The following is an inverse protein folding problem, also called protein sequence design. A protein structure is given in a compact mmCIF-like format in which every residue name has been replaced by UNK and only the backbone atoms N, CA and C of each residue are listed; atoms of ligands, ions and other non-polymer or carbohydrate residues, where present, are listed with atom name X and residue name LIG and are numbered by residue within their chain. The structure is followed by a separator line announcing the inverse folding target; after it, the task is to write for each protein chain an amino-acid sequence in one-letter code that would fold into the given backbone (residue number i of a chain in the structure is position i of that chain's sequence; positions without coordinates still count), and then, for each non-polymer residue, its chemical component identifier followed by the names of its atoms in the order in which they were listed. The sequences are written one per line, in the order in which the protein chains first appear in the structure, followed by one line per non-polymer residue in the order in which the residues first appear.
data_IF_014748580859
#
_entry.id   IF_014748580859
#
_cell.length_a   1.000
_cell.length_b   1.000
_cell.length_c   1.000
_cell.angle_alpha   90.00
_cell.angle_beta   90.00
_cell.angle_gamma   90.00
#
_symmetry.space_group_name_H-M   'P 1'
#
loop_
_entity.id
_entity.type
_entity.pdbx_description
1 polymer ?
#
# COMPACT_ATOMS: atom_id res chain seq x y z
N UNK A 1 -2.00 1.28 7.83
CA UNK A 1 -4.18 1.66 7.42
C UNK A 1 -4.53 0.31 6.77
N UNK A 2 -4.49 -0.48 8.04
CA UNK A 2 -4.90 -2.01 7.92
C UNK A 2 -6.38 -1.91 7.87
N UNK A 3 -6.63 -0.78 8.30
CA UNK A 3 -8.23 -1.16 8.82
C UNK A 3 -8.59 -2.17 9.53
N UNK A 4 -10.14 -2.63 9.54
CA UNK A 4 -10.45 -4.01 9.80
C UNK A 4 -9.99 -5.11 9.45
N UNK A 5 -8.50 -5.26 9.08
CA UNK A 5 -7.85 -6.19 8.62
C UNK A 5 -8.36 -7.71 7.57
N UNK A 6 -9.30 -6.92 6.71
CA UNK A 6 -9.23 -7.84 5.42
C UNK A 6 -7.94 -8.93 5.20
N UNK A 7 -7.10 -7.45 4.57
CA UNK A 7 -5.82 -8.54 3.73
C UNK A 7 -5.61 -8.98 4.87
N UNK A 8 -5.08 -8.40 6.84
CA UNK A 8 -4.43 -9.42 7.23
C UNK A 8 -4.87 -10.45 7.68
N UNK A 9 -6.10 -10.74 8.02
CA UNK A 9 -6.59 -11.82 8.27
C UNK A 9 -6.41 -13.07 7.36
N UNK A 10 -6.96 -12.76 5.80
CA UNK A 10 -6.54 -13.38 4.92
C UNK A 10 -5.03 -14.12 4.92
N UNK A 11 -4.17 -12.87 4.94
CA UNK A 11 -2.87 -13.25 5.06
C UNK A 11 -2.57 -14.07 5.77
N UNK A 12 -2.78 -13.98 6.90
CA UNK A 12 -2.50 -14.83 8.28
C UNK A 12 -2.89 -16.38 8.08
N UNK A 13 -4.29 -16.26 7.66
CA UNK A 13 -5.01 -17.50 7.01
C UNK A 13 -4.50 -18.66 6.84
N UNK A 14 -3.03 -18.16 5.56
CA UNK A 14 -2.46 -18.77 4.57
C UNK A 14 -0.95 -18.74 5.37
N UNK A 15 -0.86 -18.24 6.11
CA UNK A 15 0.19 -18.81 7.41
C UNK A 15 1.51 -17.86 7.59
N UNK A 16 0.84 -16.61 7.05
CA UNK A 16 1.88 -15.14 6.63
C UNK A 16 2.43 -15.00 8.00
N UNK A 17 3.14 -14.22 8.67
CA UNK A 17 3.18 -13.36 9.95
C UNK A 17 3.41 -12.25 8.93
N UNK A 18 2.27 -11.28 9.59
CA UNK A 18 2.06 -9.79 9.48
C UNK A 18 1.86 -8.87 10.43
N UNK A 19 2.30 -8.06 10.37
CA UNK A 19 2.62 -6.96 11.08
C UNK A 19 0.91 -6.02 9.86
N UNK A 20 0.12 -5.45 11.35
CA UNK A 20 -1.09 -4.76 10.75
C UNK A 20 -1.02 -3.39 11.59
N UNK A 21 -0.35 -2.39 10.46
CA UNK A 21 -0.66 -0.59 11.17
C UNK A 21 -1.87 -0.34 10.75
N UNK A 22 -1.93 -0.01 11.78
CA UNK A 22 -3.19 1.46 11.37
C UNK A 22 -3.08 2.24 12.83
N UNK A 23 -3.68 3.65 12.52
CA UNK A 23 -3.84 4.82 13.21
C UNK A 23 -4.99 4.55 14.52
N UNK A 24 -6.16 3.97 13.95
CA UNK A 24 -7.45 3.44 14.18
C UNK A 24 -6.77 2.67 15.45
N UNK A 25 -7.39 3.00 17.00
CA UNK A 25 -7.13 2.36 17.96
C UNK A 25 -8.43 0.90 18.11
N UNK A 26 -9.63 1.70 17.70
CA UNK A 26 -10.70 0.62 17.31
C UNK A 26 -10.02 -0.58 16.22
N UNK A 27 -9.92 -0.07 15.01
CA UNK A 27 -9.23 -1.13 14.00
C UNK A 27 -8.64 -2.09 14.57
N UNK A 28 -7.29 -1.88 15.20
CA UNK A 28 -6.16 -2.77 15.79
C UNK A 28 -6.44 -3.31 17.31
N UNK A 29 -7.93 -3.32 18.11
CA UNK A 29 -8.03 -4.33 18.76
C UNK A 29 -8.80 -4.87 18.46
N UNK A 30 -9.60 -4.93 17.37
CA UNK A 30 -10.07 -6.04 16.54
C UNK A 30 -9.58 -7.05 15.67
N UNK A 31 -7.92 -6.59 15.44
CA UNK A 31 -7.12 -7.81 15.60
C UNK A 31 -6.27 -8.16 16.51
N UNK A 32 -6.53 -7.81 17.94
CA UNK A 32 -5.59 -8.29 18.71
C UNK A 32 -6.16 -10.04 18.80
N UNK A 33 -4.97 -10.58 19.28
CA UNK A 33 -5.05 -11.98 19.76
C UNK A 33 -5.80 -12.85 18.78
N UNK A 34 -5.56 -12.54 17.20
CA UNK A 34 -5.54 -13.58 15.76
C UNK A 34 -4.45 -13.71 15.81
N UNK A 35 -4.04 -15.12 15.84
CA UNK A 35 -2.53 -15.98 15.25
C UNK A 35 -2.15 -15.48 14.08
N UNK A 36 -0.99 -15.06 14.60
CA UNK A 36 0.04 -14.75 13.21
C UNK A 36 0.04 -13.21 12.65
N UNK A 37 -1.20 -12.38 13.37
CA UNK A 37 -1.15 -11.23 13.20
C UNK A 37 -0.51 -10.03 14.49
N UNK A 38 0.47 -9.46 14.25
CA UNK A 38 1.14 -8.52 14.68
C UNK A 38 0.35 -7.10 14.93
N UNK A 39 -0.61 -6.48 15.80
CA UNK A 39 -1.56 -5.40 15.24
C UNK A 39 -0.95 -5.02 16.06
N UNK A 40 -0.65 -3.33 15.69
CA UNK A 40 0.03 -1.75 16.21
C UNK A 40 -0.77 -0.53 15.80
N UNK A 41 -1.08 -0.06 16.51
CA UNK A 41 -1.40 1.24 16.32
C UNK A 41 -0.28 2.34 16.10
N UNK A 42 0.00 3.09 15.24
CA UNK A 42 1.12 3.71 14.66
C UNK A 42 0.33 4.72 13.57
N UNK A 43 1.04 5.89 14.07
CA UNK A 43 0.19 7.65 13.18
C UNK A 43 1.80 7.30 12.19
N UNK A 44 1.43 7.19 11.18
CA UNK A 44 2.62 7.24 10.19
C UNK A 44 3.29 8.63 9.53
N UNK A 45 2.71 10.08 10.39
CA UNK A 45 3.90 11.08 10.34
C UNK A 45 4.89 10.71 11.48
N UNK A 46 4.83 9.87 12.08
CA UNK A 46 5.86 9.59 13.14
C UNK A 46 6.29 8.43 13.07
N UNK A 47 6.26 7.30 12.53
CA UNK A 47 6.34 5.95 12.49
C UNK A 47 7.16 5.79 11.17
N UNK A 48 8.12 5.30 11.33
CA UNK A 48 9.42 4.70 10.10
C UNK A 48 9.16 3.23 10.16
N UNK A 49 9.21 2.59 8.96
CA UNK A 49 8.90 1.22 8.62
C UNK A 49 10.37 0.79 8.74
N UNK A 50 10.32 -0.25 9.14
CA UNK A 50 11.81 -1.20 9.46
C UNK A 50 12.46 -1.07 8.15
N UNK A 51 13.64 -1.42 8.30
CA UNK A 51 14.27 -1.59 6.69
C UNK A 51 14.46 -3.04 5.71
N UNK A 52 14.27 -3.48 5.08
CA UNK A 52 14.68 -5.33 4.56
C UNK A 52 13.95 -5.88 5.17
N UNK A 53 12.45 -5.35 5.84
CA UNK A 53 11.98 -6.62 7.01
C UNK A 53 10.59 -7.79 6.36
N UNK A 54 10.22 -7.13 4.86
CA UNK A 54 9.11 -7.58 4.41
C UNK A 54 9.15 -8.12 3.23
N UNK A 55 8.60 -9.32 3.32
CA UNK A 55 8.89 -9.90 2.05
C UNK A 55 7.20 -9.74 0.81
N UNK A 56 6.17 -9.11 1.81
CA UNK A 56 5.41 -8.25 1.10
C UNK A 56 4.49 -7.51 1.57
N UNK A 57 4.37 -6.18 1.15
CA UNK A 57 3.48 -5.02 1.36
C UNK A 57 2.47 -4.74 1.04
N UNK A 58 1.38 -4.51 1.63
CA UNK A 58 -0.35 -4.31 1.22
C UNK A 58 -0.80 -3.22 1.18
N UNK A 59 -0.82 -2.26 0.76
CA UNK A 59 -1.52 -0.98 0.77
C UNK A 59 -2.73 -0.76 -0.18
N UNK A 60 -3.72 -0.68 0.65
CA UNK A 60 -5.14 0.05 -0.24
C UNK A 60 -5.84 0.83 -0.02
N UNK A 61 -5.87 2.10 -0.76
CA UNK A 61 -6.88 2.64 -0.38
C UNK A 61 -6.86 3.64 0.50
N UNK A 62 -5.25 4.43 0.68
CA UNK A 62 -4.34 4.78 2.02
C UNK A 62 -3.32 5.61 1.12
N UNK A 63 -3.25 6.80 0.64
CA UNK A 63 -2.38 7.22 -0.13
C UNK A 63 -1.28 8.43 0.89
N UNK A 64 -0.45 8.33 1.19
CA UNK A 64 0.50 9.11 1.80
C UNK A 64 2.12 8.64 1.13
N UNK A 65 1.94 10.00 -0.20
CA UNK A 65 3.36 9.93 -0.82
C UNK A 65 4.69 9.38 0.31
N UNK A 66 4.83 10.35 1.19
CA UNK A 66 5.71 10.46 2.11
C UNK A 66 6.39 8.82 2.42
N UNK A 67 5.38 7.88 2.24
CA UNK A 67 5.53 6.59 2.81
C UNK A 67 6.42 5.59 1.40
N UNK A 68 6.19 6.35 0.54
CA UNK A 68 6.84 5.63 -0.77
C UNK A 68 8.21 5.20 -0.69
N UNK A 69 9.01 5.89 -0.38
CA UNK A 69 10.74 5.72 -0.02
C UNK A 69 10.93 4.51 0.76
N UNK A 70 10.29 4.83 1.82
CA UNK A 70 9.79 3.78 3.23
C UNK A 70 9.45 2.68 2.76
N UNK A 71 8.48 2.04 2.19
CA UNK A 71 8.09 0.74 1.37
C UNK A 71 9.06 0.08 0.55
N UNK A 72 9.67 1.27 -0.42
CA UNK A 72 10.64 0.77 -0.98
C UNK A 72 11.92 0.30 -0.30
N UNK A 73 12.09 0.84 0.41
CA UNK A 73 13.34 0.90 1.46
C UNK A 73 13.01 -1.14 2.72
N UNK A 74 11.81 -1.10 3.29
CA UNK A 74 10.71 -1.89 3.91
C UNK A 74 10.96 -2.84 3.40
N UNK A 75 10.71 -2.98 1.87
CA UNK A 75 10.78 -4.43 0.74
C UNK A 75 12.20 -5.22 1.30
N UNK A 76 12.54 -6.49 1.20
CA UNK A 76 13.39 -7.27 1.26
C UNK A 76 13.70 -7.51 -0.70
N UNK A 77 15.19 -7.49 -0.90
CA UNK A 77 15.57 -7.46 -2.43
C UNK A 77 14.38 -8.68 -3.05
N UNK A 78 13.63 -8.45 -4.11
CA UNK A 78 12.50 -9.66 -4.24
C UNK A 78 10.97 -10.11 -3.95
N UNK A 79 11.11 -8.58 -2.70
CA UNK A 79 9.83 -8.50 -1.88
C UNK A 79 9.12 -7.84 -3.01
N UNK A 80 7.69 -7.94 -2.74
CA UNK A 80 6.26 -7.58 -3.48
C UNK A 80 5.66 -6.18 -2.61
N UNK A 81 5.60 -5.69 -3.29
CA UNK A 81 4.21 -4.67 -3.05
C UNK A 81 2.84 -4.48 -4.09
N UNK A 82 2.21 -4.59 -3.19
CA UNK A 82 0.96 -4.22 -3.56
C UNK A 82 -0.36 -2.90 -3.56
N UNK A 83 -0.33 -2.33 -4.33
CA UNK A 83 -1.07 -0.70 -4.22
C UNK A 83 -2.28 -1.07 -4.48
N UNK A 84 -3.43 -0.31 -4.16
CA UNK A 84 -4.69 0.43 -4.83
C UNK A 84 -5.26 0.98 -4.84
N UNK A 85 -5.68 2.22 -5.33
CA UNK A 85 -6.09 3.23 -4.38
C UNK A 85 -6.72 3.67 -5.61
N UNK A 86 -7.39 5.08 -5.79
CA UNK A 86 -8.07 5.87 -6.56
C UNK A 86 -7.19 7.24 -7.43
N UNK A 87 -7.59 7.30 -8.33
CA UNK A 87 -7.09 7.81 -9.90
C UNK A 87 -7.74 9.00 -9.82
N UNK A 88 -7.08 10.08 -9.97
CA UNK A 88 -7.59 11.65 -10.61
C UNK A 88 -7.94 11.24 -11.63
N UNK A 89 -9.44 11.89 -12.22
CA UNK A 89 -9.59 11.77 -13.71
C UNK A 89 -10.74 12.61 -13.87
N UNK A 90 -11.34 13.32 -15.15
CA UNK A 90 -12.24 14.39 -14.84
C UNK A 90 -13.89 13.46 -14.98
N UNK A 91 -13.33 12.41 -15.57
CA UNK A 91 -14.90 11.71 -15.21
C UNK A 91 -15.08 11.39 -14.33
N UNK A 92 -14.80 11.14 -13.44
CA UNK A 92 -14.77 10.63 -11.99
C UNK A 92 -16.55 11.39 -11.67
N UNK A 93 -17.19 10.21 -11.09
CA UNK A 93 -18.75 10.41 -10.50
C UNK A 93 -18.60 11.42 -9.37
N UNK A 94 -17.71 10.45 -8.37
CA UNK A 94 -17.39 11.08 -6.72
C UNK A 94 -16.15 12.13 -7.14
N UNK A 95 -16.26 12.99 -6.45
CA UNK A 95 -14.86 14.11 -6.96
C UNK A 95 -14.23 13.50 -4.70
N UNK A 96 -13.09 13.85 -4.98
CA UNK A 96 -12.56 13.63 -4.03
C UNK A 96 -12.62 14.96 -2.83
N UNK A 97 -12.98 14.93 -1.45
CA UNK A 97 -13.04 16.41 -0.91
C UNK A 97 -11.20 16.93 -0.48
N UNK A 98 -10.49 16.03 -0.91
CA UNK A 98 -8.99 16.97 -1.25
C UNK A 98 -8.54 16.24 -2.74
N UNK A 99 -8.31 16.60 -3.36
CA UNK A 99 -6.95 15.90 -4.52
C UNK A 99 -5.97 15.44 -4.53
N UNK A 100 -5.10 15.45 -3.07
CA UNK A 100 -3.80 15.30 -2.33
C UNK A 100 -4.13 13.63 -2.03
N UNK A 101 -5.47 12.84 -2.16
CA UNK A 101 -5.78 11.69 -2.06
C UNK A 101 -6.18 10.54 -3.42
N UNK A 102 -5.78 11.24 -4.35
CA UNK A 102 -5.97 10.51 -5.78
C UNK A 102 -4.48 10.95 -6.33
N UNK A 103 -4.36 9.38 -6.91
CA UNK A 103 -2.56 9.60 -7.66
C UNK A 103 -2.90 10.10 -8.87
N UNK A 104 -2.05 10.67 -9.64
CA UNK A 104 -2.30 10.91 -11.57
C UNK A 104 -1.68 9.87 -12.09
N UNK A 105 -2.22 9.92 -13.39
CA UNK A 105 -2.06 8.99 -14.52
C UNK A 105 -0.20 8.52 -14.24
N UNK A 106 -0.51 7.39 -14.32
CA UNK A 106 0.90 6.72 -14.47
C UNK A 106 1.77 7.07 -13.05
N UNK A 107 1.53 7.53 -12.05
CA UNK A 107 2.42 7.72 -11.31
C UNK A 107 3.29 6.71 -10.26
N UNK A 108 2.47 5.84 -9.97
CA UNK A 108 2.80 4.61 -9.28
C UNK A 108 3.67 3.86 -10.27
N UNK A 109 3.77 3.59 -11.49
CA UNK A 109 4.91 3.29 -12.74
C UNK A 109 6.29 4.35 -12.34
N UNK A 110 5.92 5.57 -12.35
CA UNK A 110 6.99 6.40 -12.52
C UNK A 110 7.54 6.42 -11.16
N UNK A 111 6.82 6.31 -10.18
CA UNK A 111 7.39 6.23 -8.48
C UNK A 111 8.60 4.89 -8.56
N UNK A 112 7.98 3.63 -9.07
CA UNK A 112 8.22 2.93 -8.45
C UNK A 112 8.89 1.78 -9.65
N UNK A 113 9.04 1.86 -10.83
CA UNK A 113 10.41 1.30 -11.76
C UNK A 113 11.39 1.92 -11.59
N UNK A 114 12.21 2.37 -11.02
CA UNK A 114 13.74 2.43 -10.94
C UNK A 114 13.82 1.56 -10.06
N UNK A 115 13.10 1.17 -8.41
CA UNK A 115 13.25 0.23 -7.78
C UNK A 115 13.11 -1.06 -7.82
N UNK A 116 11.59 -1.07 -8.75
CA UNK A 116 10.83 -2.55 -8.46
C UNK A 116 10.74 -2.94 -10.64
N UNK A 117 10.23 -3.96 -10.43
CA UNK A 117 9.69 -4.22 -11.65
C UNK A 117 8.40 -4.61 -11.96
N UNK A 118 7.66 -3.85 -12.61
CA UNK A 118 6.30 -3.70 -12.47
C UNK A 118 5.63 -5.51 -13.12
N UNK A 119 4.75 -5.89 -12.23
CA UNK A 119 4.61 -7.39 -12.53
C UNK A 119 3.37 -7.04 -13.16
N UNK A 120 2.32 -5.69 -12.65
CA UNK A 120 1.27 -5.93 -12.89
C UNK A 120 0.66 -4.20 -12.80
N UNK A 121 0.33 -3.46 -13.54
CA UNK A 121 -0.27 -1.82 -13.42
C UNK A 121 -1.20 -1.59 -14.31
N UNK A 122 -2.51 -1.68 -13.90
CA UNK A 122 -3.62 -1.15 -14.40
C UNK A 122 -4.30 0.30 -13.61
N UNK A 123 -4.83 0.98 -14.55
CA UNK A 123 -5.60 1.92 -14.59
C UNK A 123 -7.19 1.38 -14.91
N UNK A 124 -8.15 1.68 -14.33
CA UNK A 124 -9.68 1.10 -14.77
C UNK A 124 -10.25 1.78 -13.94
N UNK A 125 -11.70 1.60 -14.47
CA UNK A 125 -13.08 2.58 -14.20
C UNK A 125 -13.84 1.41 -13.17
N UNK A 126 -14.42 2.10 -12.03
CA UNK A 126 -14.84 0.83 -11.42
C UNK A 126 -16.04 1.52 -10.65
N UNK A 127 -16.99 0.98 -10.31
CA UNK A 127 -18.61 1.48 -9.42
C UNK A 127 -18.06 1.21 -8.06
N UNK A 128 -18.73 2.07 -6.94
CA UNK A 128 -18.52 1.69 -6.00
C UNK A 128 -20.31 1.29 -5.85
N UNK A 129 -20.18 0.97 -4.76
CA UNK A 129 -21.66 0.33 -3.56
C UNK A 129 -23.08 1.46 -4.58
N UNK A 130 -22.69 2.61 -4.62
CA UNK A 130 -23.72 2.89 -5.15
C UNK A 130 -24.12 3.35 -6.48
N UNK A 131 -23.03 2.74 -7.33
CA UNK A 131 -23.10 2.53 -8.57
C UNK A 131 -22.25 3.77 -9.13
N UNK A 132 -21.50 4.89 -8.42
CA UNK A 132 -20.72 5.64 -9.14
C UNK A 132 -19.40 5.40 -9.71
N UNK A 133 -19.35 5.74 -10.88
CA UNK A 133 -17.89 5.22 -11.52
C UNK A 133 -17.08 6.44 -11.11
N UNK A 134 -15.82 5.55 -10.41
CA UNK A 134 -14.18 6.23 -10.27
C UNK A 134 -13.56 5.76 -10.77
N UNK A 135 -12.31 6.23 -11.56
CA UNK A 135 -11.15 5.66 -11.64
C UNK A 135 -9.98 5.22 -10.72
N UNK A 136 -9.14 3.99 -10.65
CA UNK A 136 -8.41 3.27 -9.90
C UNK A 136 -7.65 2.85 -10.65
N UNK A 137 -6.43 2.78 -9.70
CA UNK A 137 -5.73 2.10 -10.07
C UNK A 137 -4.90 0.62 -9.52
N UNK A 138 -4.37 0.20 -9.84
CA UNK A 138 -4.10 -1.38 -9.25
C UNK A 138 -2.63 -1.65 -9.95
N UNK A 139 -1.03 -1.98 -8.51
CA UNK A 139 -0.29 -2.35 -8.81
C UNK A 139 0.68 -3.20 -8.34
N UNK A 140 1.13 -4.19 -8.93
CA UNK A 140 1.99 -5.00 -8.14
C UNK A 140 3.06 -4.76 -8.80
N UNK A 141 4.30 -4.70 -7.95
CA UNK A 141 5.36 -4.57 -8.43
C UNK A 141 6.50 -5.47 -7.35
N UNK A 142 7.93 -6.07 -7.86
CA UNK A 142 8.79 -6.39 -6.63
C UNK A 142 10.27 -5.83 -7.00
N UNK A 143 10.36 -5.53 -5.88
CA UNK A 143 12.09 -5.27 -5.73
C UNK A 143 12.81 -5.82 -5.99
N UNK A 144 13.68 -5.01 -7.03
CA UNK A 144 14.59 -5.73 -7.99
C UNK A 144 15.76 -6.16 -6.78
N UNK A 145 16.31 -7.62 -7.03
CA UNK A 145 17.35 -7.84 -6.12
C UNK A 145 18.79 -7.52 -6.55
N UNK A 146 19.41 -6.66 -7.21
CA UNK A 146 20.68 -6.16 -7.08
C UNK A 146 20.72 -4.40 -7.52
N UNK A 147 19.05 -4.01 -6.69
CA UNK A 147 19.09 -2.78 -6.74
C UNK A 147 19.80 -2.24 -5.67
N UNK A 148 20.85 -1.56 -5.35
CA UNK A 148 21.60 -1.13 -4.41
C UNK A 148 21.60 0.42 -4.25
N UNK A 149 20.55 1.32 -3.32
CA UNK A 149 20.56 2.35 -3.12
C UNK A 149 22.28 2.94 -3.18
N UNK A 150 22.52 3.65 -4.13
CA UNK A 150 23.54 4.42 -4.53
C UNK A 150 23.75 4.98 -2.99
N UNK A 151 24.95 4.62 -2.19
CA UNK A 151 25.66 5.30 -1.15
C UNK A 151 25.36 6.66 -0.73
N UNK A 152 24.48 7.59 -0.24
CA UNK A 152 24.70 8.46 0.18
C UNK A 152 26.03 9.13 0.05
N UNK A 153 26.56 9.93 -1.22
CA UNK A 153 27.48 10.42 -1.11
C UNK A 153 27.70 11.71 0.13
#
# INVERSE_FOLDING_TARGET
ACGMGRHSKYLASLGFEVDALDISSVAISQLQNIPNIHAKEVDFDTYTLPKEQYDLIICTYFLERRLFPQIMQALKPGGIILMETFLHDPGNERKASNPAYLLEKGELEDTFSEVCELIYNSEFWAEDYKGFKTMKTSMVARKKSDYKKSASK
#
